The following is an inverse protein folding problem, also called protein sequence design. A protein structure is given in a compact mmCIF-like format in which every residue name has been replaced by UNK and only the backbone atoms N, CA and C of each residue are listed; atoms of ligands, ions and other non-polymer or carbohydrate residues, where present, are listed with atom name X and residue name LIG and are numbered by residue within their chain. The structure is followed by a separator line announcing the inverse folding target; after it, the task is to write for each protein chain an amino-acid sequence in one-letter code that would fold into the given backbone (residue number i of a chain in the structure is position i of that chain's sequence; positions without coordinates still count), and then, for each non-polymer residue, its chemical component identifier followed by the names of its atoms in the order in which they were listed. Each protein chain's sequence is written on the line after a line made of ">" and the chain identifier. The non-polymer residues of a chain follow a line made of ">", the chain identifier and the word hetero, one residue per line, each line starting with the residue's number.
data_IF_735414982541
#
_entry.id   IF_735414982541
#
_cell.length_a   1.000
_cell.length_b   1.000
_cell.length_c   1.000
_cell.angle_alpha   90.00
_cell.angle_beta   90.00
_cell.angle_gamma   90.00
#
_symmetry.space_group_name_H-M   'P 1'
#
loop_
_entity.id
_entity.type
_entity.pdbx_description
1 polymer ?
#
# COMPACT_ATOMS: atom_id res chain seq x y z
N UNK A 1 -34.76 -54.80 37.92
CA UNK A 1 -33.79 -56.28 37.55
C UNK A 1 -32.86 -55.82 37.09
N UNK A 2 -31.84 -56.48 38.38
CA UNK A 2 -30.52 -56.94 38.47
C UNK A 2 -29.06 -56.27 37.74
N UNK A 3 -28.01 -56.05 38.59
CA UNK A 3 -27.02 -56.15 39.52
C UNK A 3 -25.96 -57.17 39.43
N UNK A 4 -24.72 -57.03 38.92
CA UNK A 4 -23.78 -57.82 39.36
C UNK A 4 -22.57 -57.02 38.42
N UNK A 5 -21.23 -56.77 39.02
CA UNK A 5 -20.92 -56.99 39.92
C UNK A 5 -19.62 -58.05 39.62
N UNK A 6 -17.75 -57.92 39.67
CA UNK A 6 -16.67 -58.12 39.55
C UNK A 6 -15.78 -57.52 39.42
N UNK A 7 -14.72 -56.70 40.22
CA UNK A 7 -13.89 -57.05 40.95
C UNK A 7 -13.02 -58.11 40.38
N UNK A 8 -11.15 -58.50 40.46
CA UNK A 8 -10.46 -57.59 41.21
C UNK A 8 -9.06 -57.93 40.82
N UNK A 9 -7.81 -57.39 41.02
CA UNK A 9 -6.48 -57.83 41.09
C UNK A 9 -5.37 -57.97 40.09
N UNK A 10 -4.39 -57.17 39.31
CA UNK A 10 -3.35 -57.26 40.21
C UNK A 10 -2.39 -58.10 39.98
N UNK A 11 -1.38 -58.20 39.52
CA UNK A 11 0.03 -56.85 39.31
C UNK A 11 1.38 -57.28 38.73
N UNK A 12 2.29 -55.64 38.42
CA UNK A 12 3.70 -56.08 38.67
C UNK A 12 4.50 -56.88 37.59
N UNK A 13 5.81 -55.71 37.61
CA UNK A 13 7.28 -55.70 36.80
C UNK A 13 7.85 -55.33 35.50
N UNK A 14 8.84 -54.07 35.26
CA UNK A 14 9.84 -54.43 36.66
C UNK A 14 10.71 -52.73 35.62
N UNK A 15 11.17 -52.06 36.35
CA UNK A 15 11.81 -51.05 35.29
C UNK A 15 13.35 -51.60 34.89
N UNK A 16 14.60 -50.78 34.40
CA UNK A 16 14.32 -48.92 34.60
C UNK A 16 14.80 -48.51 33.04
N UNK A 17 15.22 -47.23 33.04
CA UNK A 17 17.11 -46.22 32.65
C UNK A 17 16.96 -45.11 31.90
N UNK A 18 17.36 -44.44 32.26
CA UNK A 18 18.21 -43.15 31.40
C UNK A 18 17.43 -41.98 31.69
N UNK A 19 18.40 -40.69 32.22
CA UNK A 19 19.32 -39.69 31.83
C UNK A 19 18.09 -38.90 30.92
N UNK A 20 18.21 -37.57 31.09
CA UNK A 20 18.88 -36.66 31.98
C UNK A 20 18.16 -35.24 31.74
N UNK A 21 19.33 -34.15 32.54
CA UNK A 21 19.10 -32.37 32.70
C UNK A 21 17.85 -32.24 32.22
N UNK A 22 17.35 -31.35 33.51
CA UNK A 22 16.63 -30.67 33.90
C UNK A 22 17.29 -28.95 32.63
N UNK A 23 16.75 -28.94 31.52
CA UNK A 23 17.11 -27.51 30.64
C UNK A 23 15.92 -26.83 31.14
N UNK A 24 16.71 -25.68 31.71
CA UNK A 24 15.64 -24.37 31.76
C UNK A 24 15.40 -23.95 30.15
N UNK A 25 14.04 -24.31 29.36
CA UNK A 25 13.75 -23.69 28.50
C UNK A 25 13.68 -22.27 28.81
N UNK A 26 14.76 -21.51 28.65
CA UNK A 26 14.68 -19.90 28.72
C UNK A 26 13.71 -19.67 27.57
N UNK A 27 12.26 -19.83 27.34
CA UNK A 27 11.28 -19.22 26.09
C UNK A 27 11.96 -17.40 26.44
N UNK A 28 12.98 -17.62 25.49
CA UNK A 28 12.88 -16.43 25.41
C UNK A 28 11.89 -16.13 24.08
N UNK A 29 10.87 -15.54 24.01
CA UNK A 29 10.20 -14.63 23.28
C UNK A 29 10.87 -13.83 22.87
N UNK A 30 11.16 -14.45 21.09
CA UNK A 30 11.78 -13.26 20.33
C UNK A 30 11.04 -12.40 19.70
N UNK A 31 11.44 -11.55 20.83
CA UNK A 31 10.24 -10.03 20.27
C UNK A 31 10.83 -9.46 19.17
N UNK A 32 10.21 -10.34 18.23
CA UNK A 32 10.25 -9.48 17.00
C UNK A 32 10.31 -8.01 17.09
N UNK A 33 11.87 -7.26 16.38
CA UNK A 33 11.36 -5.74 16.39
C UNK A 33 10.46 -5.31 15.29
N UNK A 34 9.99 -4.60 15.56
CA UNK A 34 8.57 -3.95 14.56
C UNK A 34 9.19 -3.97 13.28
N UNK A 35 8.59 -4.37 12.26
CA UNK A 35 9.04 -4.44 10.90
C UNK A 35 9.12 -3.33 10.55
N UNK A 36 10.37 -2.56 9.81
CA UNK A 36 10.57 -1.46 9.37
C UNK A 36 9.18 -0.75 8.44
N UNK A 37 8.58 0.35 8.40
CA UNK A 37 7.14 0.56 7.62
C UNK A 37 7.53 0.60 6.13
N UNK A 38 7.10 -0.25 5.17
CA UNK A 38 7.12 -0.66 4.20
C UNK A 38 7.45 0.75 3.36
N UNK A 39 8.24 0.91 1.85
CA UNK A 39 8.33 2.02 1.16
C UNK A 39 8.41 1.38 0.03
N UNK A 40 8.56 2.64 -0.94
CA UNK A 40 9.12 2.49 -2.17
C UNK A 40 10.90 2.83 -2.15
N UNK A 41 11.59 1.78 -3.27
CA UNK A 41 12.61 1.84 -3.20
C UNK A 41 13.15 2.65 -4.48
N UNK A 42 12.88 4.18 -4.13
CA UNK A 42 13.64 4.86 -5.84
C UNK A 42 15.29 4.98 -5.73
N UNK A 43 15.45 5.51 -6.87
CA UNK A 43 17.05 5.83 -7.28
C UNK A 43 17.28 6.98 -6.75
N UNK A 44 16.66 8.32 -6.54
CA UNK A 44 16.68 9.04 -5.77
C UNK A 44 16.88 9.02 -3.56
N UNK A 45 16.16 7.95 -3.15
CA UNK A 45 15.98 7.75 -1.98
C UNK A 45 14.54 6.89 -1.90
N UNK A 46 14.91 6.45 -0.55
CA UNK A 46 13.06 5.45 -0.36
C UNK A 46 12.17 6.54 0.21
N UNK A 47 10.74 6.50 -0.13
CA UNK A 47 9.73 7.24 0.37
C UNK A 47 8.96 5.98 1.02
N UNK A 48 8.60 6.01 2.20
CA UNK A 48 7.82 5.11 3.29
C UNK A 48 6.68 5.25 3.09
N UNK A 49 6.05 4.56 3.37
CA UNK A 49 4.47 4.64 2.89
C UNK A 49 4.13 4.79 4.82
N UNK A 50 3.74 5.64 5.24
CA UNK A 50 2.87 6.03 6.31
C UNK A 50 1.56 7.02 6.44
N UNK A 51 1.13 6.96 7.77
CA UNK A 51 0.17 8.10 7.55
C UNK A 51 0.81 9.19 7.90
N UNK A 52 -0.21 10.47 7.58
CA UNK A 52 0.78 11.93 8.00
C UNK A 52 -0.67 12.61 8.21
N UNK A 53 -0.40 13.48 8.53
CA UNK A 53 -1.51 14.99 9.05
C UNK A 53 -0.98 16.24 7.59
N UNK A 54 -1.98 16.74 7.34
CA UNK A 54 -1.87 17.59 6.16
C UNK A 54 -0.54 18.72 6.53
N UNK A 55 -0.75 19.30 7.20
CA UNK A 55 0.44 20.02 7.50
C UNK A 55 1.71 19.59 8.18
N UNK A 56 2.01 18.44 8.22
CA UNK A 56 3.67 18.05 8.61
C UNK A 56 4.20 17.64 7.18
N UNK A 57 3.94 17.48 5.92
CA UNK A 57 4.61 17.64 4.86
C UNK A 57 4.14 18.57 3.70
N UNK A 58 3.50 19.65 4.44
CA UNK A 58 3.65 21.24 3.62
C UNK A 58 5.01 21.05 3.28
N UNK A 59 5.09 21.83 1.91
CA UNK A 59 6.47 22.20 1.78
C UNK A 59 7.86 21.03 1.72
N UNK A 60 7.34 19.98 2.40
CA UNK A 60 8.02 18.82 2.02
C UNK A 60 7.84 17.26 1.18
N UNK A 61 6.50 18.17 0.73
CA UNK A 61 6.04 17.20 -0.67
C UNK A 61 7.04 16.18 -1.23
N UNK A 62 7.15 14.84 -1.66
CA UNK A 62 7.81 14.14 -2.19
C UNK A 62 7.40 14.29 -3.68
N UNK A 63 8.59 14.91 -5.07
CA UNK A 63 8.20 15.32 -6.30
C UNK A 63 8.33 14.25 -7.28
N UNK A 64 7.31 13.77 -7.66
CA UNK A 64 7.06 12.37 -8.23
C UNK A 64 7.66 12.79 -9.80
N UNK A 65 7.77 14.13 -9.99
CA UNK A 65 7.95 14.22 -11.55
C UNK A 65 9.95 14.06 -11.06
N UNK A 66 10.45 14.37 -10.82
CA UNK A 66 11.83 14.51 -10.24
C UNK A 66 12.32 13.61 -9.48
N UNK A 67 11.60 12.94 -8.43
CA UNK A 67 11.87 11.78 -7.29
C UNK A 67 11.99 9.95 -8.20
N UNK A 68 11.29 10.17 -9.37
CA UNK A 68 11.35 8.73 -9.97
C UNK A 68 11.74 9.29 -11.32
N UNK A 69 12.67 7.90 -11.89
CA UNK A 69 13.44 8.42 -13.16
C UNK A 69 12.13 7.53 -14.51
N UNK A 70 12.35 8.21 -15.42
CA UNK A 70 12.09 7.50 -16.59
C UNK A 70 12.17 6.69 -16.42
N UNK A 71 13.57 6.02 -16.08
CA UNK A 71 13.37 4.38 -16.44
C UNK A 71 12.65 3.11 -15.14
N UNK A 72 12.54 4.17 -13.62
CA UNK A 72 11.66 3.72 -12.87
C UNK A 72 10.04 3.55 -13.23
N UNK A 73 9.73 4.68 -13.89
CA UNK A 73 8.52 4.51 -14.23
C UNK A 73 8.07 3.56 -15.48
N UNK A 74 9.37 3.27 -16.73
CA UNK A 74 9.07 2.59 -17.74
C UNK A 74 8.87 0.96 -17.33
N UNK A 75 9.88 0.59 -16.26
CA UNK A 75 9.47 -0.79 -15.67
C UNK A 75 8.58 -1.09 -15.36
N UNK A 76 7.85 -0.06 -14.31
CA UNK A 76 6.16 0.05 -14.44
C UNK A 76 5.23 0.15 -15.38
N UNK A 77 5.84 0.21 -16.47
CA UNK A 77 5.04 0.21 -18.07
C UNK A 77 4.65 2.11 -18.06
N UNK A 78 4.74 2.51 -17.06
CA UNK A 78 4.62 4.32 -17.13
C UNK A 78 5.66 4.96 -18.15
N UNK A 79 5.20 5.20 -19.05
CA UNK A 79 5.97 6.32 -20.11
C UNK A 79 5.60 7.39 -20.43
N UNK A 80 6.97 8.74 -21.00
CA UNK A 80 6.44 9.92 -21.18
C UNK A 80 5.84 10.59 -20.28
N UNK A 81 6.41 10.26 -18.82
CA UNK A 81 6.04 11.30 -17.50
C UNK A 81 6.85 12.15 -17.86
N UNK A 82 6.42 13.85 -17.48
CA UNK A 82 6.57 14.80 -17.84
C UNK A 82 6.49 16.01 -16.27
N UNK A 83 6.97 16.94 -16.28
CA UNK A 83 6.23 17.90 -15.09
C UNK A 83 5.17 18.13 -15.89
N UNK A 84 3.91 18.48 -14.99
CA UNK A 84 2.76 19.33 -15.26
C UNK A 84 2.61 20.32 -14.37
N UNK A 85 3.26 21.68 -15.35
CA UNK A 85 2.58 23.02 -14.25
C UNK A 85 1.67 22.85 -14.03
N UNK A 86 0.93 23.27 -12.73
CA UNK A 86 -0.07 22.91 -12.13
C UNK A 86 -1.04 23.60 -12.47
N UNK A 87 -2.63 22.98 -13.28
CA UNK A 87 -3.76 23.95 -12.93
C UNK A 87 -4.28 23.38 -11.48
N UNK A 88 -4.00 22.56 -11.02
CA UNK A 88 -3.88 22.78 -9.43
C UNK A 88 -3.86 23.23 -8.15
N UNK A 89 -3.39 24.34 -8.34
CA UNK A 89 -2.66 25.62 -7.89
C UNK A 89 -1.12 25.29 -6.51
N UNK A 90 -1.44 25.44 -5.52
CA UNK A 90 0.02 25.73 -5.17
C UNK A 90 0.87 24.60 -4.58
N UNK A 91 2.27 24.63 -5.42
CA UNK A 91 3.03 23.06 -5.23
C UNK A 91 3.15 23.14 -3.84
N UNK A 92 3.16 23.69 -2.90
CA UNK A 92 3.55 23.38 -1.62
C UNK A 92 1.87 22.69 -1.05
N UNK A 93 1.46 22.55 -1.67
CA UNK A 93 -0.31 21.15 -1.63
C UNK A 93 -0.45 20.20 -2.72
N UNK A 94 -0.14 20.38 -3.95
CA UNK A 94 -0.14 19.50 -4.73
C UNK A 94 1.36 19.21 -5.61
N UNK A 95 2.19 18.07 -6.26
CA UNK A 95 2.69 18.20 -7.44
C UNK A 95 1.99 17.04 -8.16
N UNK A 96 2.23 17.32 -9.71
CA UNK A 96 1.31 16.31 -10.62
C UNK A 96 2.42 16.16 -12.09
N UNK A 97 2.69 14.90 -12.64
CA UNK A 97 2.98 14.74 -13.64
C UNK A 97 2.13 14.56 -14.59
N UNK A 98 1.89 14.86 -15.66
CA UNK A 98 1.36 14.35 -17.02
C UNK A 98 2.27 12.84 -17.23
N UNK A 99 1.16 12.12 -18.27
CA UNK A 99 1.91 11.12 -18.78
C UNK A 99 1.69 10.81 -20.24
N UNK A 100 2.25 9.95 -21.16
CA UNK A 100 1.99 10.01 -22.86
C UNK A 100 0.27 9.40 -22.08
N UNK A 101 -0.34 10.20 -22.64
CA UNK A 101 -1.60 10.02 -23.32
C UNK A 101 -1.37 8.31 -24.31
N UNK A 102 -1.78 7.43 -23.64
CA UNK A 102 -2.35 6.43 -24.73
C UNK A 102 -3.24 6.52 -26.10
N UNK A 103 -4.40 7.48 -25.41
CA UNK A 103 -5.32 7.96 -26.76
C UNK A 103 -5.83 8.92 -25.93
N UNK A 104 -6.49 10.18 -26.85
CA UNK A 104 -7.17 10.96 -26.68
C UNK A 104 -8.51 10.64 -25.82
N UNK A 105 -8.78 9.56 -25.18
CA UNK A 105 -9.97 9.13 -24.51
C UNK A 105 -10.02 8.94 -23.05
N UNK A 106 -8.68 8.83 -22.49
CA UNK A 106 -8.27 8.43 -21.16
C UNK A 106 -7.13 9.61 -20.80
N UNK A 107 -7.07 10.15 -19.44
CA UNK A 107 -5.94 10.33 -18.96
C UNK A 107 -5.65 9.62 -18.11
N UNK A 108 -3.99 10.06 -17.93
CA UNK A 108 -3.47 9.61 -16.36
C UNK A 108 -2.41 10.46 -15.87
N UNK A 109 -2.79 10.71 -14.96
CA UNK A 109 -2.02 11.35 -13.91
C UNK A 109 -1.08 10.87 -12.81
N UNK A 110 -0.45 11.31 -12.02
CA UNK A 110 0.67 10.47 -11.02
C UNK A 110 0.77 12.52 -10.54
N UNK A 111 0.68 11.85 -8.84
CA UNK A 111 0.64 13.10 -7.86
C UNK A 111 0.74 12.95 -6.63
N UNK A 112 1.20 13.69 -5.83
CA UNK A 112 1.79 14.03 -4.82
C UNK A 112 0.70 14.54 -4.19
N UNK A 113 0.22 14.40 -2.90
CA UNK A 113 -1.08 15.91 -2.46
C UNK A 113 -0.60 15.87 -0.67
N UNK A 114 -1.14 17.30 -0.36
CA UNK A 114 -1.46 17.39 1.47
C UNK A 114 -2.97 16.55 1.84
N UNK A 115 -3.62 15.96 1.21
CA UNK A 115 -4.62 14.98 1.37
C UNK A 115 -4.65 13.73 1.36
N UNK A 116 -4.67 13.10 2.46
CA UNK A 116 -4.22 11.76 2.88
C UNK A 116 -6.07 10.96 2.94
N UNK A 117 -5.52 10.13 3.42
CA UNK A 117 -6.48 8.65 3.71
C UNK A 117 -7.55 9.80 5.21
N UNK A 118 -6.91 10.17 6.02
CA UNK A 118 -7.68 10.44 7.27
C UNK A 118 -8.46 12.14 6.95
N UNK A 119 -7.84 12.84 5.72
CA UNK A 119 -8.35 13.92 5.46
C UNK A 119 -9.35 13.90 4.83
N UNK A 120 -9.78 13.17 3.85
CA UNK A 120 -10.80 12.53 2.82
C UNK A 120 -12.12 11.91 3.69
N UNK A 121 -11.66 10.65 4.80
CA UNK A 121 -12.53 10.65 5.24
C UNK A 121 -13.33 11.90 6.20
N UNK A 122 -12.75 12.44 6.61
CA UNK A 122 -12.97 13.59 7.91
C UNK A 122 -13.77 14.25 6.55
N UNK A 123 -13.22 14.86 5.50
CA UNK A 123 -14.32 15.64 4.90
C UNK A 123 -15.67 14.57 4.31
N UNK A 124 -15.98 13.44 4.83
CA UNK A 124 -17.08 12.41 3.76
C UNK A 124 -16.99 12.17 2.83
N UNK A 125 -15.75 11.86 2.59
CA UNK A 125 -15.55 11.28 1.09
C UNK A 125 -14.85 9.93 1.24
N UNK A 126 -15.47 9.22 -0.04
CA UNK A 126 -15.72 7.87 -0.28
C UNK A 126 -14.24 7.29 -0.53
N UNK A 127 -14.08 5.95 0.09
CA UNK A 127 -13.07 5.32 -0.30
C UNK A 127 -12.84 4.02 -0.37
N UNK A 128 -12.25 3.40 -0.98
CA UNK A 128 -12.43 1.61 -0.96
C UNK A 128 -11.07 1.16 -0.29
N UNK A 129 -10.53 0.70 0.28
CA UNK A 129 -9.47 0.31 0.97
C UNK A 129 -9.17 -1.46 0.27
N UNK A 130 -8.03 -1.51 0.10
CA UNK A 130 -7.35 -2.36 -0.92
C UNK A 130 -6.61 -3.46 0.15
N UNK A 131 -6.74 -4.34 1.02
CA UNK A 131 -5.99 -4.93 1.94
C UNK A 131 -5.40 -6.11 1.55
N UNK A 132 -5.76 -6.69 0.34
CA UNK A 132 -5.05 -7.49 -0.77
C UNK A 132 -3.99 -7.01 -1.75
N UNK A 133 -3.68 -5.70 -1.86
CA UNK A 133 -2.79 -5.10 -2.41
C UNK A 133 -1.57 -5.28 -2.71
N UNK A 134 -0.63 -5.43 -3.19
CA UNK A 134 0.68 -5.86 -3.01
C UNK A 134 1.09 -4.24 -2.40
N UNK A 135 1.16 -2.91 -2.72
CA UNK A 135 1.25 -1.85 -1.97
C UNK A 135 0.27 -1.74 -0.55
N UNK A 136 0.85 -1.73 0.71
CA UNK A 136 0.29 -1.14 2.00
C UNK A 136 -0.69 -0.78 2.04
N UNK A 137 -1.78 -0.30 2.84
CA UNK A 137 -2.60 1.25 3.14
C UNK A 137 -2.87 1.70 1.58
N UNK A 138 -2.96 0.58 0.33
CA UNK A 138 -3.55 1.55 -1.14
C UNK A 138 -5.22 1.36 -0.74
N UNK A 139 -5.60 2.59 -1.27
CA UNK A 139 -6.99 3.21 -1.34
C UNK A 139 -7.23 3.61 -2.78
N UNK A 140 -8.84 3.27 -2.98
CA UNK A 140 -9.26 4.04 -4.65
C UNK A 140 -10.05 4.88 -4.09
N UNK A 141 -9.93 6.24 -4.28
CA UNK A 141 -11.03 7.63 -4.10
C UNK A 141 -11.70 7.40 -5.64
N UNK A 142 -12.80 7.60 -5.61
CA UNK A 142 -13.95 7.86 -7.54
C UNK A 142 -13.99 9.59 -7.32
N UNK A 143 -13.35 10.08 -8.30
CA UNK A 143 -13.11 11.65 -8.80
C UNK A 143 -14.28 11.79 -9.40
N UNK A 144 -14.89 12.21 -8.61
CA UNK A 144 -16.69 13.43 -9.41
C UNK A 144 -17.63 12.12 -10.13
N UNK A 145 -18.30 13.18 -10.96
CA UNK A 145 -19.58 12.36 -11.56
C UNK A 145 -19.00 11.87 -12.87
N UNK A 146 -17.65 12.15 -13.21
CA UNK A 146 -16.68 12.13 -14.21
C UNK A 146 -16.42 10.93 -14.87
N UNK A 147 -16.09 9.48 -13.77
CA UNK A 147 -15.64 8.58 -14.34
C UNK A 147 -14.31 8.32 -13.79
N UNK A 148 -13.72 9.05 -13.19
CA UNK A 148 -12.48 9.79 -13.16
C UNK A 148 -12.09 8.58 -11.23
N UNK A 149 -10.79 8.26 -11.51
CA UNK A 149 -10.73 7.67 -9.85
C UNK A 149 -9.02 7.75 -9.72
N UNK A 150 -8.72 7.57 -8.61
CA UNK A 150 -7.67 7.64 -7.85
C UNK A 150 -7.03 6.42 -6.95
N UNK A 151 -6.14 5.59 -7.56
CA UNK A 151 -5.49 4.64 -6.38
C UNK A 151 -4.17 5.62 -5.48
N UNK A 152 -4.35 5.80 -4.27
CA UNK A 152 -3.62 6.16 -3.88
C UNK A 152 -2.99 5.44 -2.50
N UNK A 153 -2.01 6.05 -1.66
CA UNK A 153 -1.71 5.59 -0.68
C UNK A 153 -0.52 6.64 0.26
N UNK A 154 -1.06 6.54 1.14
CA UNK A 154 -0.19 7.86 2.32
C UNK A 154 1.37 7.71 2.35
N UNK A 155 2.08 8.48 2.42
CA UNK A 155 3.48 8.16 3.19
C UNK A 155 3.71 9.58 3.64
N UNK A 156 4.87 9.08 4.29
CA UNK A 156 5.78 10.30 4.92
C UNK A 156 5.52 11.49 4.40
N UNK A 157 5.50 11.80 3.37
CA UNK A 157 5.88 12.84 2.44
C UNK A 157 4.92 13.12 1.61
N UNK A 158 3.67 12.95 1.93
CA UNK A 158 2.28 13.49 1.17
C UNK A 158 1.67 11.80 0.65
N UNK A 159 0.73 12.01 -0.15
CA UNK A 159 -0.32 10.88 -0.25
C UNK A 159 0.14 10.96 -2.17
N UNK A 160 1.01 10.21 -2.39
CA UNK A 160 1.20 9.23 -3.50
C UNK A 160 -0.14 8.80 -4.06
N UNK A 161 -0.69 9.05 -5.65
CA UNK A 161 -1.57 8.62 -6.34
C UNK A 161 -1.54 8.51 -8.12
N UNK A 162 -1.81 7.36 -8.81
CA UNK A 162 -2.65 7.69 -9.30
C UNK A 162 -3.51 7.75 -10.11
N UNK A 163 -3.84 8.95 -11.02
CA UNK A 163 -5.17 9.46 -10.78
C UNK A 163 -5.55 8.81 -12.65
N UNK A 164 -6.39 8.27 -12.91
CA UNK A 164 -7.36 7.80 -14.55
C UNK A 164 -8.33 9.06 -14.55
N UNK A 165 -8.67 8.86 -15.65
CA UNK A 165 -9.81 9.61 -16.00
C UNK A 165 -9.97 8.71 -17.70
N UNK A 166 -11.43 8.57 -18.29
CA UNK A 166 -12.02 8.62 -19.12
C UNK A 166 -13.25 8.91 -19.15
N UNK A 167 -13.40 9.56 -21.11
CA UNK A 167 -13.97 9.95 -21.31
C UNK A 167 -15.31 8.99 -21.25
N UNK A 168 -16.51 9.42 -20.96
CA UNK A 168 -17.76 9.04 -20.87
C UNK A 168 -17.92 8.05 -20.12
N UNK A 169 -17.19 7.60 -19.12
CA UNK A 169 -16.61 6.44 -17.81
C UNK A 169 -18.26 6.32 -17.19
N UNK A 170 -18.93 7.24 -17.13
CA UNK A 170 -20.48 7.05 -16.37
C UNK A 170 -20.55 5.44 -16.17
N UNK A 171 -20.57 5.09 -15.00
CA UNK A 171 -21.13 3.71 -14.78
C UNK A 171 -19.77 2.58 -15.14
N UNK A 172 -18.56 2.76 -15.07
CA UNK A 172 -17.34 2.25 -15.16
C UNK A 172 -16.36 2.46 -14.37
N UNK A 173 -16.65 3.07 -13.41
CA UNK A 173 -15.78 3.92 -12.50
C UNK A 173 -14.97 2.31 -11.76
N UNK A 174 -14.98 1.30 -11.92
CA UNK A 174 -14.47 0.10 -11.05
C UNK A 174 -13.70 -0.01 -12.23
N UNK A 175 -13.82 -0.44 -12.95
CA UNK A 175 -12.93 -0.54 -14.22
C UNK A 175 -11.45 0.45 -14.10
N UNK A 176 -12.06 1.95 -13.97
CA UNK A 176 -11.28 3.05 -13.66
C UNK A 176 -10.17 2.71 -12.38
N UNK A 177 -10.85 2.76 -11.41
CA UNK A 177 -10.01 2.15 -10.37
C UNK A 177 -9.09 1.24 -10.15
N UNK A 178 -9.43 0.05 -10.77
CA UNK A 178 -8.58 -0.88 -11.07
C UNK A 178 -7.55 -0.99 -11.77
N UNK A 179 -7.82 -0.18 -12.76
CA UNK A 179 -6.76 0.05 -13.84
C UNK A 179 -5.61 1.32 -13.44
N UNK A 180 -6.33 1.82 -11.99
CA UNK A 180 -5.37 2.59 -11.64
C UNK A 180 -4.45 2.51 -10.13
N UNK A 181 -5.04 1.06 -9.44
CA UNK A 181 -4.60 0.08 -8.59
C UNK A 181 -3.89 -0.42 -8.93
N UNK A 182 -3.83 -0.76 -10.48
CA UNK A 182 -2.87 -2.14 -10.77
C UNK A 182 -1.47 -1.44 -11.49
N UNK A 183 -1.59 -0.22 -11.77
CA UNK A 183 -0.57 1.18 -12.09
C UNK A 183 0.36 1.11 -10.99
N UNK A 184 -0.44 1.61 -9.89
CA UNK A 184 0.15 1.73 -8.72
C UNK A 184 0.97 0.63 -8.12
N UNK A 185 0.74 -0.47 -8.35
CA UNK A 185 0.89 -1.85 -8.11
C UNK A 185 2.35 -2.50 -8.50
N UNK A 186 2.02 -1.83 -9.89
CA UNK A 186 2.90 -2.59 -10.75
C UNK A 186 4.32 -1.28 -10.57
N UNK A 187 3.90 0.04 -10.28
CA UNK A 187 4.98 0.88 -9.53
C UNK A 187 5.74 0.43 -8.05
N UNK A 188 4.67 0.15 -7.65
CA UNK A 188 5.91 -0.29 -6.10
C UNK A 188 6.27 -1.60 -6.18
N UNK A 189 6.23 -2.41 -6.84
CA UNK A 189 6.24 -3.88 -7.33
C UNK A 189 8.39 -3.67 -8.09
N UNK A 190 7.83 -2.44 -9.07
CA UNK A 190 8.80 -2.52 -9.83
C UNK A 190 10.37 -1.75 -9.31
N UNK A 191 9.44 -1.03 -7.75
CA UNK A 191 10.79 -0.37 -6.86
C UNK A 191 11.13 -1.33 -6.08
N UNK A 192 10.61 -2.81 -6.02
CA UNK A 192 10.56 -4.11 -5.12
C UNK A 192 12.26 -4.27 -5.89
N UNK A 193 12.38 -4.28 -7.04
CA UNK A 193 13.21 -5.19 -7.82
C UNK A 193 14.23 -4.69 -8.37
N UNK A 194 14.58 -2.84 -7.82
CA UNK A 194 15.50 -2.15 -7.75
C UNK A 194 16.79 -2.30 -6.75
N UNK A 195 16.35 -2.96 -6.15
CA UNK A 195 17.06 -3.52 -5.23
C UNK A 195 18.17 -4.38 -4.59
#
# INVERSE_FOLDING_TARGET
>A
MSANDRRVLAALMIAPAFLAVSACSSDTEEQSAPDAPPVFHFASGDLAIGEFYSDEVKGNLFDPCTGISAEEYAAAGITGVEAFDSEFGDPGVVMSCNTADPSAQETRRIMISTVGENTIKSLGGSQIEHPDSTVPGLYTVTEGANGGCAAQVDTERGALSINRWKYNAQGQEDEVCRAAQGELEELYDATQQAS
#
